data_IF_522854019169
#
_entry.id   IF_522854019169
#
_cell.length_a   1.000
_cell.length_b   1.000
_cell.length_c   1.000
_cell.angle_alpha   90.00
_cell.angle_beta   90.00
_cell.angle_gamma   90.00
#
_symmetry.space_group_name_H-M   'P 1'
#
loop_
_entity.id
_entity.type
_entity.pdbx_description
1 polymer ?
#
# COMPACT_ATOMS: atom_id res chain seq x y z
N UNK A 1 13.09 10.19 -14.89
CA UNK A 1 12.89 9.41 -14.01
C UNK A 1 11.65 9.15 -13.27
N UNK A 2 11.06 10.22 -12.64
CA UNK A 2 9.83 10.02 -11.57
C UNK A 2 8.78 10.31 -12.36
N UNK A 3 8.62 11.16 -13.55
CA UNK A 3 7.15 11.19 -14.21
C UNK A 3 6.82 10.20 -14.55
N UNK A 4 7.32 9.09 -14.93
CA UNK A 4 7.03 7.51 -15.50
C UNK A 4 6.34 6.77 -14.51
N UNK A 5 6.86 7.13 -13.06
CA UNK A 5 6.50 6.78 -11.72
C UNK A 5 4.84 6.99 -11.47
N UNK A 6 5.09 8.43 -11.84
CA UNK A 6 3.65 9.05 -11.25
C UNK A 6 2.69 8.74 -12.49
N UNK A 7 2.66 8.40 -13.29
CA UNK A 7 2.12 8.21 -14.16
C UNK A 7 1.16 6.59 -13.52
N UNK A 8 2.44 5.69 -14.03
CA UNK A 8 1.80 4.06 -13.63
C UNK A 8 1.44 4.08 -12.18
N UNK A 9 1.68 5.05 -11.23
CA UNK A 9 1.23 4.50 -10.01
C UNK A 9 -0.29 5.04 -9.87
N UNK A 10 -1.40 5.98 -11.30
CA UNK A 10 -2.20 6.47 -10.91
C UNK A 10 -3.37 4.82 -11.32
N UNK A 11 -2.47 4.48 -12.88
CA UNK A 11 -3.21 3.41 -13.43
C UNK A 11 -3.07 2.01 -12.65
N UNK A 12 -2.59 2.12 -11.55
CA UNK A 12 -2.71 0.82 -10.68
C UNK A 12 -3.75 0.14 -10.27
N UNK A 13 -4.57 -0.77 -10.78
CA UNK A 13 -5.36 -1.46 -10.04
C UNK A 13 -5.19 -1.41 -8.44
N UNK A 14 -5.94 -1.26 -7.59
CA UNK A 14 -5.76 -2.28 -6.19
C UNK A 14 -6.06 -3.46 -6.19
N UNK A 15 -4.95 -4.39 -5.59
CA UNK A 15 -5.06 -5.35 -5.34
C UNK A 15 -4.67 -5.89 -3.76
N UNK A 16 -4.65 -5.03 -3.04
CA UNK A 16 -4.79 -5.46 -1.32
C UNK A 16 -5.75 -4.39 -0.86
N UNK A 17 -6.44 -5.12 -0.27
CA UNK A 17 -7.41 -4.47 0.90
C UNK A 17 -7.50 -4.50 2.62
N UNK A 18 -6.85 -3.50 3.22
CA UNK A 18 -6.89 -3.75 4.29
C UNK A 18 -8.13 -3.48 5.11
N UNK A 19 -8.89 -4.19 5.34
CA UNK A 19 -10.22 -4.73 6.26
C UNK A 19 -9.85 -4.06 8.04
N UNK A 20 -10.95 -4.53 8.57
CA UNK A 20 -11.57 -4.39 10.17
C UNK A 20 -10.38 -4.97 11.08
N UNK A 21 -9.50 -6.36 10.15
CA UNK A 21 -8.77 -6.88 10.82
C UNK A 21 -7.22 -5.86 11.00
N UNK A 22 -7.32 -5.01 10.17
CA UNK A 22 -6.20 -3.98 10.52
C UNK A 22 -5.02 -4.25 9.40
N UNK A 23 -3.91 -3.48 9.65
CA UNK A 23 -2.58 -3.57 8.69
C UNK A 23 -1.80 -5.04 8.40
N UNK A 24 -1.91 -5.46 9.73
CA UNK A 24 -0.94 -6.28 9.99
C UNK A 24 -1.70 -8.18 9.30
N UNK A 25 -3.11 -7.79 8.91
CA UNK A 25 -3.86 -9.01 8.53
C UNK A 25 -3.17 -9.50 6.60
N UNK A 26 -2.40 -8.04 6.51
CA UNK A 26 -2.42 -8.90 5.07
C UNK A 26 -0.83 -8.27 4.37
N UNK A 27 0.19 -8.35 5.62
CA UNK A 27 1.43 -8.29 5.10
C UNK A 27 2.15 -9.43 4.41
N UNK A 28 1.84 -10.72 4.58
CA UNK A 28 2.09 -11.94 3.84
C UNK A 28 1.32 -11.95 2.30
N UNK A 29 0.48 -11.32 2.03
CA UNK A 29 -0.38 -10.91 0.59
C UNK A 29 0.71 -10.00 0.10
N UNK A 30 0.78 -8.63 1.08
CA UNK A 30 1.73 -7.62 -0.04
C UNK A 30 2.82 -8.17 0.43
N UNK A 31 3.76 -8.48 1.00
CA UNK A 31 5.07 -9.37 0.37
C UNK A 31 5.24 -10.04 -0.67
N UNK A 32 4.69 -11.03 -1.03
CA UNK A 32 4.17 -11.98 -2.15
C UNK A 32 4.13 -10.94 -2.83
N UNK A 33 3.33 -10.43 -3.35
CA UNK A 33 2.83 -9.74 -4.58
C UNK A 33 4.01 -8.51 -4.38
N UNK A 34 4.60 -7.97 -3.80
CA UNK A 34 5.97 -7.13 -3.90
C UNK A 34 7.11 -7.88 -4.34
N UNK A 35 7.11 -9.42 -4.12
CA UNK A 35 8.35 -10.42 -4.31
C UNK A 35 7.79 -10.54 -6.57
N UNK A 36 6.45 -10.38 -6.35
CA UNK A 36 6.45 -10.56 -8.05
C UNK A 36 5.86 -9.11 -8.56
N UNK A 37 6.03 -8.27 -8.15
CA UNK A 37 5.55 -7.26 -8.80
C UNK A 37 6.33 -5.51 -8.66
N UNK A 38 6.95 -5.06 -9.17
CA UNK A 38 7.93 -3.40 -8.45
C UNK A 38 6.47 -2.89 -7.95
N UNK A 39 5.45 -2.73 -8.39
CA UNK A 39 4.27 -1.24 -7.32
C UNK A 39 3.04 -2.37 -7.43
N UNK A 40 2.47 -2.07 -5.99
CA UNK A 40 1.48 -2.70 -4.99
C UNK A 40 0.70 -1.69 -4.77
N UNK A 41 -0.81 -1.86 -5.19
CA UNK A 41 -1.80 -0.31 -4.86
C UNK A 41 -2.60 -0.92 -3.71
N UNK A 42 -2.83 -0.54 -2.85
CA UNK A 42 -3.49 -1.09 -1.68
C UNK A 42 -4.50 -0.29 -1.03
N UNK A 43 -5.27 -0.25 -1.24
CA UNK A 43 -6.41 0.27 -0.29
C UNK A 43 -7.33 -0.07 1.36
N UNK A 44 -6.97 1.04 2.37
CA UNK A 44 -7.36 1.32 3.41
C UNK A 44 -8.90 1.18 3.75
N UNK A 45 -9.89 0.47 4.10
CA UNK A 45 -11.36 0.19 3.81
C UNK A 45 -11.40 1.14 5.13
N UNK A 46 -12.23 2.28 5.67
CA UNK A 46 -12.70 3.41 6.53
C UNK A 46 -12.85 2.28 8.19
N UNK A 47 -12.65 1.03 8.02
CA UNK A 47 -13.02 0.24 9.39
C UNK A 47 -11.05 -0.16 9.91
N UNK A 48 -10.18 -0.03 8.89
CA UNK A 48 -8.93 -0.40 8.96
C UNK A 48 -8.42 0.73 9.69
N UNK A 49 -8.81 1.92 9.31
CA UNK A 49 -8.08 3.06 9.69
C UNK A 49 -8.07 3.90 11.12
N UNK A 50 -9.46 3.46 11.39
CA UNK A 50 -9.74 3.45 13.07
C UNK A 50 -9.28 4.73 13.70
N UNK A 51 -9.26 6.13 12.34
CA UNK A 51 -8.80 7.28 13.15
C UNK A 51 -7.44 7.75 13.02
N UNK A 52 -6.47 6.95 12.45
CA UNK A 52 -5.38 6.88 11.61
C UNK A 52 -5.12 7.52 10.49
N UNK A 53 -4.24 7.90 10.30
CA UNK A 53 -3.46 8.77 8.39
C UNK A 53 -3.53 6.97 8.20
N UNK A 54 -3.44 7.66 6.54
CA UNK A 54 -3.11 6.69 5.01
C UNK A 54 -1.67 6.25 5.29
N UNK A 55 -0.97 7.36 5.52
CA UNK A 55 0.44 7.40 5.34
C UNK A 55 0.78 6.60 6.32
N UNK A 56 0.58 7.15 8.02
CA UNK A 56 1.15 6.18 8.81
C UNK A 56 0.95 4.68 8.76
N UNK A 57 -0.59 3.90 8.22
CA UNK A 57 -0.73 3.18 8.02
C UNK A 57 0.23 2.23 7.05
N UNK A 58 0.39 3.38 6.00
CA UNK A 58 1.19 2.44 4.92
C UNK A 58 3.03 2.23 5.24
N UNK A 59 3.49 3.12 5.98
CA UNK A 59 4.63 3.33 6.63
C UNK A 59 5.01 1.63 7.35
N UNK A 60 4.24 1.86 8.27
CA UNK A 60 4.25 0.64 9.37
C UNK A 60 3.96 -0.58 7.87
N UNK A 61 3.69 -0.74 7.19
CA UNK A 61 3.12 -1.87 5.90
C UNK A 61 4.59 -1.97 5.59
N UNK A 62 5.09 -0.91 5.23
CA UNK A 62 6.36 -0.63 4.52
C UNK A 62 7.34 -1.39 4.94
N UNK A 63 7.66 -0.74 6.49
CA UNK A 63 8.54 -1.78 6.80
C UNK A 63 8.01 -3.11 7.63
N UNK A 64 7.01 -3.76 8.17
CA UNK A 64 7.04 -4.74 7.91
C UNK A 64 7.21 -6.05 6.55
N UNK A 65 7.57 -5.36 5.27
CA UNK A 65 8.12 -5.93 4.02
C UNK A 65 8.85 -5.57 3.25
N UNK A 66 10.19 -4.50 4.26
CA UNK A 66 11.27 -3.80 3.41
C UNK A 66 10.62 -3.40 2.66
N UNK A 67 10.07 -2.48 2.33
CA UNK A 67 9.27 -1.81 1.18
C UNK A 67 9.37 -0.13 1.35
N UNK A 68 8.98 0.45 0.25
CA UNK A 68 9.09 1.77 0.21
C UNK A 68 7.35 2.57 0.22
N UNK A 69 7.08 3.72 0.23
CA UNK A 69 5.70 3.93 0.11
C UNK A 69 5.95 5.04 -0.77
N UNK A 70 5.58 4.99 -2.02
CA UNK A 70 6.07 5.57 -3.36
C UNK A 70 4.45 7.10 -3.31
N UNK A 71 3.07 6.29 -3.22
CA UNK A 71 2.06 7.57 -3.12
C UNK A 71 1.17 7.19 -2.40
N UNK A 72 0.27 8.34 -1.79
CA UNK A 72 -0.24 8.48 -0.94
C UNK A 72 -1.61 8.94 -1.61
N UNK A 73 -3.19 8.88 -1.79
CA UNK A 73 -3.94 9.19 -2.24
C UNK A 73 -4.98 8.95 -1.48
N UNK A 74 -5.92 9.97 -0.98
CA UNK A 74 -7.54 9.58 -0.37
C UNK A 74 -7.39 8.49 1.39
N UNK A 75 -7.80 7.11 0.32
CA UNK A 75 -7.90 5.87 1.06
C UNK A 75 -6.43 4.61 0.69
N UNK A 76 -6.15 5.24 0.10
CA UNK A 76 -5.07 4.42 -1.30
C UNK A 76 -3.61 4.37 -0.95
N UNK A 77 -2.85 3.75 -0.92
CA UNK A 77 -1.22 3.93 -0.91
C UNK A 77 -0.20 2.91 -1.72
N UNK A 78 0.47 3.37 -2.56
CA UNK A 78 1.32 2.50 -3.39
C UNK A 78 2.41 2.38 -2.81
N UNK A 79 2.56 1.13 -2.66
CA UNK A 79 4.59 0.41 -2.41
C UNK A 79 5.17 0.02 -3.48
N UNK A 80 6.63 -0.25 -3.07
CA UNK A 80 7.54 -0.73 -4.02
C UNK A 80 8.57 -1.30 -3.49
N UNK A 81 9.73 -2.14 -3.69
CA UNK A 81 10.45 -2.89 -3.63
C UNK A 81 11.66 -3.23 -4.92
#
# INVERSE_FOLDING_TARGET
>A
MDEDIRGRVHDLDVTVWVGKAGPDAVVDELDGQLADRELVKLKFLRSARAGADVGTLADGLADDVDAEVVDTRGNTAVLRR
#
